data_IF_821745293906
#
_entry.id   IF_821745293906
#
_cell.length_a   1.000
_cell.length_b   1.000
_cell.length_c   1.000
_cell.angle_alpha   90.00
_cell.angle_beta   90.00
_cell.angle_gamma   90.00
#
_symmetry.space_group_name_H-M   'P 1'
#
loop_
_entity.id
_entity.type
_entity.pdbx_description
1 polymer ?
#
# COMPACT_ATOMS: atom_id res chain seq x y z
N UNK A 1 12.17 22.16 -12.66
CA UNK A 1 11.13 21.69 -11.40
C UNK A 1 10.22 21.15 -11.62
N UNK A 2 10.42 19.43 -11.73
CA UNK A 2 9.17 18.69 -12.14
C UNK A 2 8.26 18.11 -10.82
N UNK A 3 7.15 19.06 -10.67
CA UNK A 3 6.34 18.38 -9.71
C UNK A 3 5.94 16.70 -9.95
N UNK A 4 6.27 16.22 -8.83
CA UNK A 4 5.89 14.48 -8.50
C UNK A 4 4.41 14.80 -8.37
N UNK A 5 3.01 14.44 -9.01
CA UNK A 5 1.80 14.44 -8.29
C UNK A 5 2.08 13.06 -7.14
N UNK A 6 1.20 13.03 -6.65
CA UNK A 6 0.94 12.38 -5.39
C UNK A 6 0.52 10.92 -5.45
N UNK A 7 1.19 9.72 -5.50
CA UNK A 7 0.46 8.79 -6.13
C UNK A 7 -0.81 8.21 -5.31
N UNK A 8 -1.50 7.59 -6.28
CA UNK A 8 -3.10 7.69 -5.77
C UNK A 8 -2.70 6.28 -5.68
N UNK A 9 -2.88 6.07 -4.28
CA UNK A 9 -2.77 4.77 -3.37
C UNK A 9 -4.67 4.51 -3.09
N UNK A 10 -4.94 3.07 -3.67
CA UNK A 10 -6.54 2.81 -3.28
C UNK A 10 -6.24 1.93 -2.73
N UNK A 11 -7.50 1.54 -1.49
CA UNK A 11 -7.36 0.50 -0.72
C UNK A 11 -8.56 -0.61 -1.50
N UNK A 12 -8.24 -1.45 -1.97
CA UNK A 12 -8.71 -2.08 -2.26
C UNK A 12 -9.19 -3.62 -1.62
N UNK A 13 -10.25 -3.32 -0.50
CA UNK A 13 -10.78 -4.33 0.53
C UNK A 13 -10.99 -5.55 0.07
N UNK A 14 -11.58 -5.82 -0.83
CA UNK A 14 -12.06 -7.15 -1.92
C UNK A 14 -10.91 -7.73 -2.41
N UNK A 15 -9.80 -7.64 -2.44
CA UNK A 15 -8.42 -7.78 -2.52
C UNK A 15 -7.62 -8.00 -1.25
N UNK A 16 -7.80 -7.10 -0.12
CA UNK A 16 -7.35 -7.19 0.63
C UNK A 16 -6.05 -7.07 0.78
N UNK A 17 -5.55 -5.52 -0.35
CA UNK A 17 -4.65 -4.86 -0.29
C UNK A 17 -4.45 -3.58 -0.67
N UNK A 18 -3.39 -2.97 -0.79
CA UNK A 18 -3.41 -1.49 -1.09
C UNK A 18 -2.99 -1.32 -2.25
N UNK A 19 -3.21 -0.43 -3.15
CA UNK A 19 -2.92 -1.06 -4.71
C UNK A 19 -2.32 0.68 -5.51
N UNK A 20 -1.54 0.65 -6.12
CA UNK A 20 -1.46 2.07 -7.14
C UNK A 20 -0.90 2.15 -8.40
N UNK A 21 -1.61 2.14 -9.57
CA UNK A 21 -1.14 1.88 -10.67
C UNK A 21 -0.27 2.77 -10.65
N UNK A 22 0.63 2.88 -11.68
CA UNK A 22 2.28 3.86 -11.75
C UNK A 22 2.40 3.17 -13.15
N UNK A 23 2.69 4.22 -13.95
CA UNK A 23 3.05 3.51 -15.36
C UNK A 23 2.64 2.70 -15.73
N UNK A 24 1.24 2.49 -15.50
CA UNK A 24 0.32 1.06 -16.13
C UNK A 24 1.02 -0.08 -15.55
N UNK A 25 1.86 0.05 -14.41
CA UNK A 25 2.17 -1.48 -13.47
C UNK A 25 1.11 -0.87 -12.21
N UNK A 26 0.83 -2.26 -12.09
CA UNK A 26 0.59 -2.25 -10.83
C UNK A 26 1.26 -2.57 -9.65
N UNK A 27 1.25 -2.07 -8.45
CA UNK A 27 1.90 -1.81 -7.56
C UNK A 27 0.93 -2.30 -5.73
N UNK A 28 1.57 -2.87 -4.93
CA UNK A 28 0.76 -3.41 -4.37
C UNK A 28 1.26 -3.68 -2.77
N UNK A 29 0.47 -3.51 -1.80
CA UNK A 29 0.76 -4.40 -0.49
C UNK A 29 -0.25 -5.38 -0.10
N UNK A 30 -0.40 -6.10 -0.04
CA UNK A 30 -1.06 -7.15 0.28
C UNK A 30 -1.30 -7.29 1.76
N UNK A 31 -2.47 -7.97 2.50
CA UNK A 31 -2.70 -7.31 4.03
C UNK A 31 -3.46 -9.06 4.20
N UNK A 32 -3.80 -9.40 5.42
CA UNK A 32 -4.79 -10.41 6.07
C UNK A 32 -5.13 -9.47 7.36
N UNK A 33 -6.71 -9.49 7.50
CA UNK A 33 -7.32 -8.65 8.43
C UNK A 33 -7.82 -10.17 9.26
N UNK A 34 -7.16 -10.05 10.70
CA UNK A 34 -7.54 -11.34 11.78
C UNK A 34 -7.75 -10.74 13.04
N UNK A 35 -9.28 -10.20 13.26
CA UNK A 35 -10.04 -9.34 14.35
C UNK A 35 -9.09 -8.16 14.74
N UNK A 36 -8.50 -7.70 15.41
CA UNK A 36 -7.33 -6.71 15.27
C UNK A 36 -6.30 -6.99 14.71
N UNK A 37 -5.68 -7.63 14.00
CA UNK A 37 -4.59 -7.47 13.36
C UNK A 37 -4.68 -6.67 12.23
N UNK A 38 -3.28 -6.46 11.55
CA UNK A 38 -3.52 -5.93 10.11
C UNK A 38 -1.80 -6.46 9.80
N UNK A 39 -2.55 -8.22 9.27
CA UNK A 39 -0.49 -8.59 9.29
C UNK A 39 -0.42 -8.15 7.34
N UNK A 40 0.84 -7.54 7.18
CA UNK A 40 1.12 -7.20 5.59
C UNK A 40 2.31 -8.45 5.41
N UNK A 41 1.55 -8.75 4.39
CA UNK A 41 2.04 -10.39 3.66
C UNK A 41 2.74 -10.67 2.57
N UNK A 42 2.99 -9.17 1.88
CA UNK A 42 3.76 -8.75 0.61
C UNK A 42 3.56 -7.72 0.25
N UNK A 43 4.74 -6.84 -0.13
CA UNK A 43 4.74 -5.37 -0.71
C UNK A 43 5.86 -5.83 -2.00
N UNK A 44 5.16 -5.17 -3.05
CA UNK A 44 5.40 -5.84 -4.95
C UNK A 44 5.51 -4.03 -5.23
N UNK A 45 6.42 -4.14 -5.66
CA UNK A 45 6.78 -2.85 -6.86
C UNK A 45 7.46 -3.63 -8.51
N UNK A 46 6.85 -3.11 -9.25
CA UNK A 46 7.50 -4.03 -10.67
C UNK A 46 9.22 -2.76 -10.67
N UNK A 47 9.99 -3.35 -11.14
CA UNK A 47 11.00 -3.16 -11.28
C UNK A 47 11.25 -1.72 -12.02
N UNK A 48 10.10 -1.70 -13.44
CA UNK A 48 9.90 -0.11 -14.36
C UNK A 48 9.49 0.96 -13.35
N UNK A 49 8.74 0.80 -11.82
CA UNK A 49 7.91 1.91 -10.95
C UNK A 49 9.49 2.02 -10.37
N UNK A 50 10.49 1.55 -9.75
CA UNK A 50 11.10 1.34 -8.49
C UNK A 50 11.37 2.62 -8.80
N UNK A 51 12.44 3.02 -7.63
CA UNK A 51 13.03 4.04 -6.77
C UNK A 51 12.29 5.62 -7.09
N UNK A 52 10.64 5.60 -6.76
CA UNK A 52 10.00 6.55 -6.78
C UNK A 52 9.13 6.32 -5.41
N UNK A 53 9.42 6.12 -4.42
CA UNK A 53 8.64 5.87 -3.01
C UNK A 53 7.44 5.20 -3.21
N UNK A 54 7.13 4.34 -3.94
CA UNK A 54 5.82 3.60 -4.11
C UNK A 54 5.62 2.86 -3.16
N UNK A 55 6.64 2.24 -2.64
CA UNK A 55 5.98 0.98 -1.53
C UNK A 55 5.91 1.47 -0.03
N UNK A 56 6.62 2.92 -0.10
CA UNK A 56 6.56 3.63 1.31
C UNK A 56 4.93 4.43 1.52
N UNK A 57 4.63 4.69 0.01
CA UNK A 57 3.40 4.93 0.22
C UNK A 57 2.16 4.11 0.69
N UNK A 58 2.31 3.01 -0.32
CA UNK A 58 1.91 1.36 -0.12
C UNK A 58 1.47 1.50 1.52
N UNK A 59 2.39 1.45 2.17
CA UNK A 59 2.97 0.72 3.59
C UNK A 59 2.16 2.14 4.15
N UNK A 60 2.39 3.58 3.98
CA UNK A 60 1.98 4.95 4.78
C UNK A 60 0.20 4.42 4.79
N UNK A 61 -0.49 4.03 3.54
CA UNK A 61 -1.65 3.96 3.73
C UNK A 61 -2.01 2.91 4.30
N UNK A 62 -1.76 1.75 4.50
CA UNK A 62 -1.53 0.98 5.43
C UNK A 62 -2.02 1.26 6.72
N UNK A 63 -0.77 1.85 7.18
CA UNK A 63 -0.48 2.34 8.73
C UNK A 63 -1.94 3.01 9.11
N UNK A 64 -1.81 4.35 8.19
CA UNK A 64 -3.22 5.09 8.38
C UNK A 64 -4.39 4.40 8.60
N UNK A 65 -4.70 3.34 7.53
CA UNK A 65 -6.44 2.96 7.65
C UNK A 65 -6.16 1.74 8.80
N UNK A 66 -4.95 1.87 9.48
CA UNK A 66 -5.04 0.61 10.93
C UNK A 66 -4.51 1.86 11.95
N UNK A 67 -4.00 2.60 11.86
CA UNK A 67 -4.86 3.88 12.96
C UNK A 67 -6.27 4.08 13.22
N UNK A 68 -6.94 4.84 12.25
CA UNK A 68 -8.12 4.83 11.99
C UNK A 68 -9.04 4.26 12.12
N UNK A 69 -8.56 2.36 12.10
CA UNK A 69 -9.78 1.24 12.48
C UNK A 69 -8.99 0.91 13.74
N UNK A 70 -8.06 1.51 14.74
CA UNK A 70 -7.56 0.90 15.89
C UNK A 70 -7.01 -0.68 15.70
N UNK A 71 -6.07 -1.03 14.68
CA UNK A 71 -5.90 -1.88 14.27
C UNK A 71 -4.03 -1.83 14.92
N UNK A 72 -3.83 -3.33 15.27
CA UNK A 72 -2.17 -3.64 15.20
C UNK A 72 -1.68 -3.88 14.19
N UNK A 73 -0.78 -3.42 13.43
CA UNK A 73 0.09 -3.65 12.25
C UNK A 73 1.09 -4.50 12.57
N UNK A 74 1.10 -5.98 12.31
CA UNK A 74 2.26 -6.93 12.22
C UNK A 74 2.55 -6.86 10.95
N UNK A 75 4.22 -7.19 10.85
CA UNK A 75 5.00 -7.28 9.66
C UNK A 75 5.11 -8.70 9.50
#
# INVERSE_FOLDING_TARGET
MQYLLPIDVRHNIVAQRFEATVAGKLCRADYRRYGNELQMIHTEVPVEARGRGIAAELVRAALAYADEERLDVVP
#
